data_IF_355012098382
#
_entry.id   IF_355012098382
#
_cell.length_a   1.000
_cell.length_b   1.000
_cell.length_c   1.000
_cell.angle_alpha   90.00
_cell.angle_beta   90.00
_cell.angle_gamma   90.00
#
_symmetry.space_group_name_H-M   'P 1'
#
loop_
_entity.id
_entity.type
_entity.pdbx_description
1 polymer ?
#
# COMPACT_ATOMS: atom_id res chain seq x y z
N UNK A 1 -11.55 11.87 20.06
CA UNK A 1 -10.09 12.36 19.12
C UNK A 1 -9.25 10.99 18.44
N UNK A 2 -9.59 10.84 17.43
CA UNK A 2 -8.50 9.36 16.66
C UNK A 2 -7.58 10.41 16.64
N UNK A 3 -6.34 9.66 17.38
CA UNK A 3 -5.08 9.64 17.58
C UNK A 3 -4.19 9.28 16.23
N UNK A 4 -4.02 9.84 15.36
CA UNK A 4 -2.87 9.68 14.48
C UNK A 4 -1.88 10.17 14.42
N UNK A 5 -1.29 8.49 14.64
CA UNK A 5 0.52 8.11 14.22
C UNK A 5 0.72 8.51 12.88
N UNK A 6 2.00 10.17 12.84
CA UNK A 6 1.78 10.02 11.61
C UNK A 6 3.19 9.01 10.85
N UNK A 7 2.91 9.29 9.64
CA UNK A 7 3.84 8.37 8.60
C UNK A 7 3.19 6.70 8.63
N UNK A 8 2.33 6.14 8.71
CA UNK A 8 1.25 5.21 8.63
C UNK A 8 0.19 5.37 7.96
N UNK A 9 0.11 4.41 7.06
CA UNK A 9 -1.26 4.50 6.15
C UNK A 9 -2.44 3.68 7.20
N UNK A 10 -2.72 4.34 7.69
CA UNK A 10 -3.96 4.02 8.99
C UNK A 10 -5.05 2.95 8.38
N UNK A 11 -5.46 3.43 7.08
CA UNK A 11 -6.58 2.67 6.61
C UNK A 11 -5.76 1.08 6.25
N UNK A 12 -4.57 0.80 5.62
CA UNK A 12 -4.09 -0.51 5.48
C UNK A 12 -3.70 -0.88 6.56
N UNK A 13 -3.64 -0.22 7.70
CA UNK A 13 -3.00 -0.87 9.18
C UNK A 13 -4.54 -1.75 9.70
N UNK A 14 -5.85 -0.89 9.48
CA UNK A 14 -6.94 -1.73 9.83
C UNK A 14 -7.31 -2.88 8.66
N UNK A 15 -7.22 -3.06 7.94
CA UNK A 15 -7.27 -4.42 6.91
C UNK A 15 -6.07 -5.23 7.32
N UNK A 16 -5.04 -5.66 7.99
CA UNK A 16 -3.82 -6.20 8.37
C UNK A 16 -4.28 -7.08 9.57
N UNK A 17 -4.41 -8.42 8.97
CA UNK A 17 -4.87 -9.34 9.99
C UNK A 17 -3.79 -10.53 10.04
N UNK A 18 -3.50 -11.49 10.63
CA UNK A 18 -3.10 -12.83 11.19
C UNK A 18 -3.29 -13.76 11.84
N UNK A 19 -2.89 -14.36 12.58
CA UNK A 19 -2.69 -15.57 13.40
C UNK A 19 -2.03 -15.90 13.88
N UNK A 20 -1.98 -15.61 15.49
CA UNK A 20 -1.31 -15.94 16.55
C UNK A 20 -0.67 -17.76 16.26
N UNK A 21 -0.13 -18.39 17.58
CA UNK A 21 0.46 -19.47 17.25
C UNK A 21 -1.11 -20.39 18.30
N UNK A 22 -1.94 -20.07 18.64
CA UNK A 22 -3.02 -21.00 18.54
C UNK A 22 -4.32 -20.42 18.08
N UNK A 23 -4.07 -19.68 16.85
CA UNK A 23 -5.02 -19.90 15.83
C UNK A 23 -5.56 -18.20 15.82
N UNK A 24 -5.86 -18.15 16.99
CA UNK A 24 -6.64 -16.48 17.07
C UNK A 24 -6.59 -15.23 16.06
N UNK A 25 -6.99 -14.88 15.95
CA UNK A 25 -7.20 -13.34 14.68
C UNK A 25 -6.37 -12.42 15.34
N UNK A 26 -5.02 -11.97 14.84
CA UNK A 26 -4.21 -11.34 15.39
C UNK A 26 -4.49 -9.28 14.80
N UNK A 27 -4.10 -8.05 15.08
CA UNK A 27 -4.72 -7.21 14.48
C UNK A 27 -3.46 -5.98 14.93
N UNK A 28 -3.41 -5.17 14.08
CA UNK A 28 -2.41 -4.05 14.69
C UNK A 28 -3.46 -2.96 15.84
N UNK A 29 -2.11 -2.52 16.36
CA UNK A 29 -2.84 -1.95 17.77
C UNK A 29 -2.02 -0.61 17.61
N UNK A 30 -2.21 0.65 18.43
CA UNK A 30 -1.33 1.39 18.88
C UNK A 30 0.01 1.20 18.90
N UNK A 31 -0.30 0.63 20.39
CA UNK A 31 0.84 -0.16 20.72
C UNK A 31 2.46 -0.17 19.51
N UNK A 32 1.85 -1.31 18.70
CA UNK A 32 2.62 -2.22 17.77
C UNK A 32 2.71 -0.79 17.07
N UNK A 33 2.30 0.35 16.13
CA UNK A 33 2.43 0.98 15.59
C UNK A 33 3.79 1.92 16.25
N UNK A 34 3.59 2.32 17.15
CA UNK A 34 4.80 2.95 18.19
C UNK A 34 6.39 2.14 18.04
N UNK A 35 5.67 0.99 18.71
CA UNK A 35 6.84 -0.26 18.42
C UNK A 35 7.47 -0.10 16.94
N UNK A 36 6.60 -0.52 15.94
CA UNK A 36 6.93 -0.50 14.71
C UNK A 36 7.97 1.12 14.10
N UNK A 37 7.72 2.28 15.08
CA UNK A 37 8.06 3.56 13.94
C UNK A 37 8.98 3.64 14.92
N UNK A 38 9.58 3.05 16.47
CA UNK A 38 11.08 2.82 16.94
C UNK A 38 12.03 2.00 16.15
N UNK A 39 11.33 0.65 15.49
CA UNK A 39 12.06 0.01 14.95
C UNK A 39 12.93 0.78 13.55
N UNK A 40 11.77 1.51 12.77
CA UNK A 40 12.17 2.10 11.56
C UNK A 40 12.98 2.98 12.16
N UNK A 41 12.95 3.82 12.81
CA UNK A 41 13.97 4.94 13.42
C UNK A 41 15.79 4.27 13.94
N UNK A 42 15.66 3.09 14.64
CA UNK A 42 16.64 2.76 15.39
C UNK A 42 17.50 1.60 14.14
N UNK A 43 16.65 0.98 13.21
CA UNK A 43 16.95 0.32 11.75
C UNK A 43 18.37 0.41 11.06
N UNK A 44 18.82 1.79 10.77
CA UNK A 44 19.53 2.38 10.37
C UNK A 44 20.94 2.10 10.76
N UNK A 45 20.94 2.41 12.17
CA UNK A 45 22.30 2.73 13.47
C UNK A 45 22.15 1.10 13.41
N UNK A 46 21.61 0.30 13.65
CA UNK A 46 21.85 -1.16 14.31
C UNK A 46 23.24 -2.06 13.19
N UNK A 47 24.00 -3.02 13.83
CA UNK A 47 24.84 -3.74 13.55
C UNK A 47 23.74 -4.47 12.07
N UNK A 48 24.48 -5.15 11.18
CA UNK A 48 23.42 -5.69 9.86
C UNK A 48 24.29 -6.20 9.34
N UNK A 49 23.86 -7.54 8.89
CA UNK A 49 24.15 -8.34 7.40
C UNK A 49 23.46 -8.14 6.22
N UNK A 50 23.99 -8.31 4.83
CA UNK A 50 23.97 -8.09 4.07
C UNK A 50 23.42 -9.38 2.98
N UNK A 51 22.16 -9.76 3.12
CA UNK A 51 22.01 -11.15 2.59
C UNK A 51 20.42 -11.22 1.43
N UNK A 52 20.33 -11.90 0.43
CA UNK A 52 19.23 -11.92 -0.46
C UNK A 52 18.76 -10.68 -0.87
N UNK A 53 19.73 -9.68 -1.14
CA UNK A 53 19.43 -8.36 -1.53
C UNK A 53 18.70 -7.40 -0.29
N UNK A 54 18.37 -8.31 0.51
CA UNK A 54 18.38 -7.58 2.25
C UNK A 54 19.48 -7.17 2.69
N UNK A 55 18.81 -6.05 3.58
CA UNK A 55 19.90 -5.42 4.72
C UNK A 55 18.98 -6.16 6.09
N UNK A 56 19.72 -6.72 6.64
CA UNK A 56 19.41 -7.33 7.79
C UNK A 56 19.85 -6.71 9.26
N UNK A 57 19.10 -6.43 10.07
CA UNK A 57 19.64 -5.74 11.28
C UNK A 57 19.65 -7.32 12.58
N UNK A 58 20.60 -6.73 12.84
CA UNK A 58 21.55 -8.00 14.22
C UNK A 58 20.66 -7.08 15.64
N UNK A 59 19.77 -7.81 16.48
CA UNK A 59 18.62 -7.84 17.48
C UNK A 59 19.45 -8.68 18.34
N UNK A 60 20.04 -8.56 19.95
CA UNK A 60 19.93 -9.61 21.16
C UNK A 60 19.15 -9.98 21.97
N UNK A 61 18.70 -8.76 22.13
CA UNK A 61 17.54 -8.43 23.56
C UNK A 61 16.69 -7.59 22.81
N UNK A 62 16.18 -8.05 21.85
CA UNK A 62 14.49 -6.70 21.34
C UNK A 62 13.99 -6.64 22.25
N UNK A 63 13.46 -7.46 23.08
CA UNK A 63 12.29 -7.14 23.96
C UNK A 63 12.57 -5.97 24.93
N UNK A 64 14.14 -5.99 25.26
CA UNK A 64 14.50 -5.34 26.19
C UNK A 64 14.89 -3.97 25.74
N UNK A 65 15.65 -3.75 24.46
CA UNK A 65 15.82 -2.72 23.79
C UNK A 65 14.28 -1.94 23.50
N UNK A 66 13.68 -2.59 22.87
CA UNK A 66 11.74 -1.99 23.51
C UNK A 66 11.59 -1.33 24.56
N UNK A 67 11.76 -1.88 25.96
CA UNK A 67 11.44 -1.26 27.34
C UNK A 67 12.41 -0.36 27.74
N UNK A 68 13.60 -0.39 27.40
CA UNK A 68 14.43 0.80 27.69
C UNK A 68 14.14 1.92 26.81
N UNK A 69 13.89 2.31 25.31
CA UNK A 69 13.93 3.23 24.68
C UNK A 69 12.65 3.65 24.89
N UNK A 70 11.36 2.64 25.01
CA UNK A 70 9.96 3.18 25.15
C UNK A 70 9.22 2.72 26.33
N UNK A 71 9.53 3.34 27.59
CA UNK A 71 9.18 3.59 28.88
C UNK A 71 8.12 4.03 28.98
N UNK A 72 6.94 4.50 28.45
CA UNK A 72 5.88 5.02 29.00
C UNK A 72 4.72 4.07 27.54
N UNK A 73 5.58 2.84 26.66
CA UNK A 73 4.23 1.97 27.15
C UNK A 73 4.09 1.01 28.14
N UNK A 74 4.60 1.36 29.44
CA UNK A 74 4.54 0.55 30.29
C UNK A 74 4.19 -0.86 30.41
N UNK A 75 4.65 -1.54 29.84
CA UNK A 75 5.21 -3.21 29.14
C UNK A 75 6.03 -3.88 29.84
N UNK A 76 6.25 -5.40 30.53
CA UNK A 76 7.24 -6.16 30.65
C UNK A 76 7.92 -6.50 29.33
N UNK A 77 9.38 -6.48 29.39
CA UNK A 77 10.37 -7.04 28.43
C UNK A 77 9.68 -7.79 27.78
N UNK A 78 9.32 -9.30 27.99
CA UNK A 78 8.61 -10.22 27.72
C UNK A 78 7.63 -9.68 26.87
N UNK A 79 6.52 -8.78 26.86
CA UNK A 79 5.39 -8.34 25.94
C UNK A 79 5.93 -7.42 25.08
N UNK A 80 7.11 -6.56 25.26
CA UNK A 80 7.74 -6.04 24.33
C UNK A 80 8.47 -6.64 22.97
N UNK A 81 8.69 -7.94 23.48
CA UNK A 81 9.20 -8.98 22.53
C UNK A 81 8.20 -9.63 21.79
N UNK A 82 7.31 -10.04 22.46
CA UNK A 82 5.98 -10.62 22.08
C UNK A 82 5.40 -9.45 20.88
N UNK A 83 5.39 -8.29 20.95
CA UNK A 83 4.84 -7.36 20.15
C UNK A 83 5.58 -7.13 18.77
N UNK A 84 6.97 -7.33 19.00
CA UNK A 84 7.91 -7.26 17.70
C UNK A 84 7.50 -8.54 16.71
N UNK A 85 7.62 -9.48 17.76
CA UNK A 85 7.23 -11.24 17.23
C UNK A 85 5.77 -10.91 15.89
N UNK A 86 4.81 -10.37 17.27
CA UNK A 86 3.34 -9.95 16.22
C UNK A 86 3.42 -9.24 14.84
N UNK A 87 4.84 -7.89 14.75
CA UNK A 87 4.78 -7.74 13.62
C UNK A 87 5.35 -8.18 12.76
N UNK A 88 6.19 -9.54 13.12
CA UNK A 88 6.59 -10.56 11.50
C UNK A 88 5.32 -11.73 11.60
N UNK A 89 4.37 -12.08 12.77
CA UNK A 89 3.19 -12.41 11.88
C UNK A 89 1.96 -12.13 11.17
N UNK A 90 2.00 -10.46 11.00
CA UNK A 90 1.53 -9.78 10.32
C UNK A 90 2.55 -9.22 8.76
N UNK A 91 3.32 -9.51 8.99
CA UNK A 91 4.64 -9.80 7.71
C UNK A 91 4.94 -8.87 7.46
N UNK A 92 4.87 -7.69 8.45
CA UNK A 92 5.53 -6.35 8.38
C UNK A 92 6.79 -5.84 8.74
N UNK A 93 6.95 -7.12 9.44
CA UNK A 93 8.97 -7.80 9.75
C UNK A 93 8.81 -9.12 9.08
N UNK A 94 10.65 -9.47 8.47
CA UNK A 94 10.50 -10.94 8.17
C UNK A 94 11.67 -10.87 9.72
N UNK A 95 11.42 -12.10 9.73
CA UNK A 95 12.89 -12.46 10.91
C UNK A 95 13.32 -13.95 10.36
N UNK A 96 14.88 -14.11 10.72
CA UNK A 96 15.81 -15.04 10.53
C UNK A 96 16.21 -15.06 11.86
N UNK A 97 16.08 -16.79 12.54
CA UNK A 97 16.25 -17.09 13.50
C UNK A 97 18.19 -17.85 12.90
N UNK A 98 18.87 -17.32 13.83
CA UNK A 98 20.31 -17.79 13.82
C UNK A 98 20.58 -18.88 14.08
N UNK A 99 21.59 -19.73 14.35
CA UNK A 99 22.04 -20.44 15.85
C UNK A 99 21.70 -20.01 17.30
N UNK A 100 21.67 -21.38 18.45
CA UNK A 100 20.89 -20.95 19.45
C UNK A 100 21.90 -19.46 20.21
N UNK A 101 23.14 -19.55 19.68
CA UNK A 101 23.83 -18.55 20.38
C UNK A 101 23.93 -17.00 19.30
N UNK A 102 23.30 -17.13 18.41
CA UNK A 102 23.41 -15.86 17.58
C UNK A 102 22.11 -14.59 17.86
N UNK A 103 21.93 -13.44 17.36
CA UNK A 103 21.33 -12.45 17.87
C UNK A 103 20.17 -12.50 16.47
N UNK A 104 19.26 -12.33 17.13
CA UNK A 104 18.37 -12.38 16.27
C UNK A 104 18.55 -11.42 14.78
N UNK A 105 17.58 -11.85 13.70
CA UNK A 105 17.82 -11.15 12.60
C UNK A 105 16.39 -10.64 11.89
N UNK A 106 16.46 -9.02 11.83
CA UNK A 106 15.28 -8.50 11.24
C UNK A 106 14.76 -7.87 9.91
N UNK A 107 14.19 -8.08 9.12
CA UNK A 107 14.51 -6.70 8.32
C UNK A 107 12.87 -6.46 7.86
N UNK A 108 12.59 -5.62 7.23
CA UNK A 108 11.05 -5.11 6.93
C UNK A 108 10.73 -6.38 5.71
N UNK A 109 9.33 -6.95 6.09
CA UNK A 109 8.85 -7.44 5.30
C UNK A 109 7.79 -6.90 3.88
N UNK A 110 6.76 -7.76 3.24
CA UNK A 110 6.17 -7.54 2.20
C UNK A 110 5.08 -6.11 2.80
N UNK A 111 4.35 -6.19 3.96
CA UNK A 111 3.51 -5.37 4.39
C UNK A 111 3.76 -3.73 4.59
N UNK A 112 5.12 -3.74 4.82
CA UNK A 112 5.73 -2.42 5.31
C UNK A 112 5.86 -1.59 4.67
N UNK A 113 6.09 -1.84 3.08
CA UNK A 113 6.27 -0.49 2.46
C UNK A 113 4.28 -0.10 2.66
N UNK A 114 3.34 -1.00 2.15
CA UNK A 114 2.32 -0.64 2.33
C UNK A 114 1.63 0.08 3.17
N UNK A 115 2.01 0.24 4.37
CA UNK A 115 1.21 0.39 5.86
C UNK A 115 2.10 2.24 6.25
N UNK A 116 3.85 1.65 5.80
CA UNK A 116 4.51 3.03 6.24
C UNK A 116 4.66 3.95 4.81
N UNK A 117 3.30 3.77 3.80
CA UNK A 117 3.46 4.23 2.41
C UNK A 117 3.57 6.02 2.25
N UNK A 118 4.74 6.18 2.77
CA UNK A 118 5.34 7.58 1.98
C UNK A 118 6.88 8.15 2.60
N UNK A 119 7.82 6.84 2.79
CA UNK A 119 9.49 7.12 2.46
C UNK A 119 10.21 6.28 2.16
N UNK A 120 9.52 5.13 1.53
CA UNK A 120 10.58 4.23 0.51
C UNK A 120 10.27 4.14 -0.95
N UNK A 121 11.52 3.68 -1.80
CA UNK A 121 11.08 3.18 -3.02
C UNK A 121 10.16 2.89 -3.51
N UNK A 122 8.97 2.34 -2.99
CA UNK A 122 7.61 1.99 -3.28
C UNK A 122 6.58 3.24 -3.18
N UNK A 123 6.78 3.88 -2.13
CA UNK A 123 5.83 5.48 -2.30
C UNK A 123 6.11 6.30 -3.24
N UNK A 124 7.38 6.44 -4.22
CA UNK A 124 7.71 6.95 -5.01
C UNK A 124 7.19 6.11 -5.85
N UNK A 125 7.33 4.64 -6.18
CA UNK A 125 6.91 3.93 -7.21
C UNK A 125 5.40 4.72 -7.69
N UNK A 126 4.55 4.23 -6.25
CA UNK A 126 3.14 4.59 -6.24
C UNK A 126 2.75 6.52 -7.02
N UNK A 127 3.71 7.19 -6.35
CA UNK A 127 3.37 8.43 -6.93
C UNK A 127 3.44 8.73 -7.92
N UNK A 128 4.47 8.21 -8.49
CA UNK A 128 5.20 8.21 -10.22
C UNK A 128 4.21 7.51 -10.75
N UNK A 129 3.48 6.46 -10.46
CA UNK A 129 2.43 5.80 -11.42
C UNK A 129 1.23 6.26 -11.44
N UNK A 130 0.86 6.92 -10.20
CA UNK A 130 -0.50 8.22 -9.90
C UNK A 130 -0.24 8.96 -11.02
N UNK A 131 0.97 10.02 -10.89
CA UNK A 131 1.27 10.87 -11.79
C UNK A 131 1.31 10.84 -13.01
N UNK A 132 1.48 9.60 -13.42
CA UNK A 132 1.68 8.72 -15.28
C UNK A 132 -0.19 8.50 -15.42
N UNK A 133 -0.79 7.84 -14.61
CA UNK A 133 -2.06 7.60 -14.90
C UNK A 133 -2.59 8.51 -14.88
N UNK A 134 -2.86 9.55 -13.85
CA UNK A 134 -3.71 10.93 -13.72
C UNK A 134 -3.42 11.69 -15.12
N UNK A 135 -2.12 12.31 -15.14
CA UNK A 135 -1.51 12.31 -16.26
C UNK A 135 -1.88 12.38 -17.56
N UNK A 136 -2.17 11.19 -18.00
CA UNK A 136 -2.66 10.28 -19.29
C UNK A 136 -4.00 10.70 -19.32
N UNK A 137 -4.74 10.49 -18.11
CA UNK A 137 -6.13 10.56 -18.05
C UNK A 137 -6.32 12.68 -18.13
N UNK A 138 -5.82 13.10 -17.46
CA UNK A 138 -5.63 14.22 -17.89
C UNK A 138 -5.46 14.74 -19.33
N UNK A 139 -5.08 14.30 -19.98
CA UNK A 139 -4.67 14.46 -21.21
C UNK A 139 -5.42 14.38 -22.24
N UNK A 140 -5.84 12.69 -22.06
CA UNK A 140 -6.99 12.22 -22.56
C UNK A 140 -8.20 13.13 -22.46
N UNK A 141 -8.93 13.38 -21.77
CA UNK A 141 -9.90 13.87 -21.47
C UNK A 141 -10.26 15.65 -21.49
N UNK A 142 -8.96 16.42 -21.81
CA UNK A 142 -8.77 17.47 -21.76
C UNK A 142 -8.91 18.05 -19.99
N UNK A 143 -9.00 17.06 -19.04
CA UNK A 143 -9.42 17.17 -17.73
C UNK A 143 -8.24 17.57 -16.99
N UNK A 144 -8.09 18.45 -15.29
CA UNK A 144 -7.23 18.86 -14.97
C UNK A 144 -7.29 18.56 -13.77
N UNK A 145 -7.38 16.77 -13.33
CA UNK A 145 -7.57 16.52 -12.03
C UNK A 145 -6.01 15.81 -11.42
N UNK A 146 -6.43 16.53 -9.64
CA UNK A 146 -4.62 16.79 -9.11
C UNK A 146 -4.15 15.05 -8.46
N UNK A 147 -3.06 14.99 -8.95
CA UNK A 147 -2.71 13.67 -8.84
C UNK A 147 -1.92 13.42 -7.01
N UNK A 148 -1.99 14.91 -6.31
CA UNK A 148 -2.03 14.73 -5.01
C UNK A 148 -3.55 14.86 -4.45
N UNK A 149 -4.45 14.29 -4.84
CA UNK A 149 -5.26 14.32 -4.22
C UNK A 149 -5.25 12.64 -3.78
N UNK A 150 -5.72 12.29 -2.05
CA UNK A 150 -5.56 11.39 -1.20
C UNK A 150 -6.94 10.35 -1.85
N UNK A 151 -7.90 11.12 -2.51
CA UNK A 151 -9.01 9.98 -2.87
C UNK A 151 -8.70 9.57 -3.74
N UNK A 152 -7.85 9.54 -5.01
CA UNK A 152 -7.30 9.68 -6.64
C UNK A 152 -6.08 8.81 -5.94
N UNK A 153 -5.57 8.87 -5.14
CA UNK A 153 -4.40 8.07 -4.64
C UNK A 153 -4.58 6.77 -4.23
N UNK A 154 -6.01 6.96 -3.67
CA UNK A 154 -6.62 5.78 -2.48
C UNK A 154 -6.99 4.65 -4.23
N UNK A 155 -7.47 5.11 -4.61
CA UNK A 155 -7.92 4.14 -5.49
C UNK A 155 -7.17 3.79 -6.41
N UNK A 156 -6.16 4.48 -7.03
CA UNK A 156 -5.32 4.35 -8.03
C UNK A 156 -4.31 2.76 -6.92
N UNK A 157 -4.00 3.47 -5.98
CA UNK A 157 -3.08 2.21 -5.08
C UNK A 157 -4.34 0.87 -4.88
N UNK A 158 -5.48 0.89 -4.48
CA UNK A 158 -5.86 -0.08 -4.14
C UNK A 158 -6.17 -1.24 -5.14
N UNK A 159 -5.85 -0.69 -6.51
CA UNK A 159 -5.85 -1.24 -7.31
C UNK A 159 -4.56 -1.99 -7.72
N UNK A 160 -3.65 -1.51 -7.73
CA UNK A 160 -1.65 -1.78 -7.84
C UNK A 160 -2.01 -2.41 -6.65
N UNK A 161 -2.79 -2.66 -5.31
CA UNK A 161 -2.03 -3.33 -4.66
C UNK A 161 -2.92 -4.88 -4.70
N UNK A 162 -4.11 -4.68 -5.40
CA UNK A 162 -5.00 -6.35 -6.15
C UNK A 162 -3.78 -6.74 -7.58
N UNK A 163 -3.01 -6.03 -7.96
CA UNK A 163 -1.66 -6.48 -9.03
C UNK A 163 -2.60 -6.13 -10.19
N UNK A 164 -3.43 -4.94 -10.55
CA UNK A 164 -2.93 -4.36 -11.73
C UNK A 164 -2.17 -3.31 -11.87
N UNK A 165 -1.69 -3.43 -13.23
CA UNK A 165 -0.70 -2.31 -13.98
C UNK A 165 -1.08 -1.17 -14.33
N UNK A 166 0.08 -0.59 -14.88
CA UNK A 166 -0.50 0.98 -14.83
C UNK A 166 -0.92 1.09 -16.62
N UNK A 167 -0.81 -0.12 -17.17
CA UNK A 167 -1.33 -0.56 -18.57
C UNK A 167 -2.74 -1.02 -18.51
N UNK A 168 -3.05 -1.36 -17.33
CA UNK A 168 -4.89 -1.56 -17.34
C UNK A 168 -5.42 -0.47 -17.11
N UNK A 169 -4.76 0.24 -15.86
CA UNK A 169 -5.45 1.68 -15.98
C UNK A 169 -5.55 2.64 -17.32
N UNK A 170 -4.48 2.50 -18.10
CA UNK A 170 -4.85 2.99 -19.36
C UNK A 170 -5.55 2.63 -20.20
N UNK A 171 -6.05 1.46 -19.93
CA UNK A 171 -6.88 0.30 -21.26
C UNK A 171 -8.70 0.86 -20.82
N UNK A 172 -8.67 1.02 -19.33
CA UNK A 172 -9.56 1.64 -18.90
C UNK A 172 -9.99 2.78 -19.20
N UNK A 173 -9.14 3.87 -19.32
CA UNK A 173 -9.14 4.90 -19.33
C UNK A 173 -9.84 5.34 -21.23
N UNK A 174 -8.80 4.30 -21.64
CA UNK A 174 -9.19 4.62 -23.26
C UNK A 174 -10.42 3.89 -23.93
N UNK A 175 -11.04 2.71 -23.14
CA UNK A 175 -12.11 2.25 -23.22
C UNK A 175 -13.25 3.06 -23.12
N UNK A 176 -13.27 3.51 -21.94
CA UNK A 176 -14.43 4.45 -21.39
C UNK A 176 -14.05 5.87 -21.97
N UNK A 177 -12.77 6.04 -22.38
CA UNK A 177 -13.13 7.42 -23.22
C UNK A 177 -13.68 8.00 -24.17
N UNK A 178 -13.41 6.55 -25.33
CA UNK A 178 -14.11 6.21 -26.44
C UNK A 178 -15.24 5.68 -26.48
N UNK A 179 -15.87 5.17 -25.18
CA UNK A 179 -17.79 5.40 -24.90
C UNK A 179 -18.04 6.17 -24.74
N UNK A 180 -17.56 7.24 -24.09
CA UNK A 180 -18.32 8.12 -23.14
C UNK A 180 -17.84 9.61 -23.81
N UNK A 181 -16.71 9.82 -24.17
CA UNK A 181 -16.53 11.37 -24.85
C UNK A 181 -17.75 12.40 -25.66
N UNK A 182 -17.57 13.27 -25.92
CA UNK A 182 -18.78 13.57 -26.50
C UNK A 182 -20.42 13.19 -26.56
N UNK A 183 -20.62 12.66 -25.32
CA UNK A 183 -21.98 12.07 -24.54
C UNK A 183 -22.46 12.61 -23.21
N UNK A 184 -23.37 11.99 -23.19
CA UNK A 184 -23.92 12.69 -21.52
C UNK A 184 -22.80 11.81 -20.24
N UNK A 185 -22.40 10.89 -20.64
CA UNK A 185 -21.72 10.09 -20.11
C UNK A 185 -19.99 10.82 -19.54
N UNK A 186 -19.34 11.80 -20.05
CA UNK A 186 -18.35 12.24 -20.01
C UNK A 186 -17.92 12.86 -18.92
N UNK A 187 -19.12 13.39 -18.13
CA UNK A 187 -18.91 13.75 -16.41
C UNK A 187 -18.72 12.43 -15.91
N UNK A 188 -18.38 11.47 -16.10
CA UNK A 188 -17.46 10.16 -15.83
C UNK A 188 -16.45 9.91 -15.83
N UNK A 189 -16.14 10.55 -16.47
CA UNK A 189 -14.33 10.16 -16.91
C UNK A 189 -13.92 10.50 -16.11
N UNK A 190 -13.80 10.47 -14.38
CA UNK A 190 -13.30 11.13 -13.38
C UNK A 190 -12.67 9.75 -12.44
N UNK A 191 -11.19 9.77 -12.02
CA UNK A 191 -10.38 8.79 -11.41
C UNK A 191 -11.36 8.00 -10.27
N UNK A 192 -12.94 8.05 -9.26
CA UNK A 192 -13.57 7.94 -8.45
C UNK A 192 -14.75 7.19 -9.51
N UNK A 193 -14.90 7.55 -10.49
CA UNK A 193 -15.55 6.44 -11.38
C UNK A 193 -14.93 5.42 -12.26
N UNK A 194 -13.45 5.92 -12.94
CA UNK A 194 -12.74 4.67 -13.48
C UNK A 194 -12.14 3.71 -12.67
N UNK A 195 -11.79 4.13 -11.51
CA UNK A 195 -10.41 3.37 -10.89
C UNK A 195 -11.12 2.80 -9.56
N UNK A 196 -12.64 3.29 -9.25
CA UNK A 196 -13.17 2.64 -8.40
C UNK A 196 -13.82 1.10 -8.14
N UNK A 197 -14.63 0.24 -7.28
CA UNK A 197 -15.16 -0.85 -7.94
C UNK A 197 -15.96 -0.95 -8.99
N UNK A 198 -15.97 -0.48 -9.67
CA UNK A 198 -16.32 -1.47 -11.31
C UNK A 198 -15.16 -1.23 -12.22
N UNK A 199 -13.33 -1.33 -11.50
CA UNK A 199 -12.65 -0.58 -12.15
C UNK A 199 -12.19 -2.34 -13.05
N UNK A 200 -12.41 -3.63 -12.16
CA UNK A 200 -12.25 -4.90 -13.48
C UNK A 200 -13.56 -5.32 -14.54
N UNK A 201 -14.81 -4.51 -14.14
CA UNK A 201 -15.75 -4.64 -14.96
C UNK A 201 -15.19 -4.28 -16.43
N UNK A 202 -14.94 -2.45 -16.08
CA UNK A 202 -14.67 -1.93 -17.21
C UNK A 202 -13.20 -2.27 -18.00
N UNK A 203 -12.42 -2.82 -17.50
CA UNK A 203 -11.33 -3.83 -17.90
C UNK A 203 -11.31 -4.67 -18.57
N UNK A 204 -12.68 -5.76 -18.56
CA UNK A 204 -12.94 -6.94 -19.27
C UNK A 204 -14.37 -6.56 -20.17
N UNK A 205 -14.57 -5.67 -20.06
CA UNK A 205 -15.82 -4.88 -20.76
C UNK A 205 -15.23 -5.12 -22.42
N UNK A 206 -15.83 -5.77 -23.39
CA UNK A 206 -15.48 -5.86 -24.35
C UNK A 206 -16.06 -4.69 -25.18
N UNK A 207 -14.51 -3.81 -26.07
CA UNK A 207 -14.99 -3.12 -27.24
C UNK A 207 -16.36 -2.75 -27.73
N UNK A 208 -17.04 -1.69 -27.71
CA UNK A 208 -18.52 -1.90 -28.31
C UNK A 208 -17.96 -1.26 -29.60
N UNK A 209 -18.10 -2.09 -30.85
CA UNK A 209 -18.01 -2.03 -32.03
C UNK A 209 -19.10 -0.65 -32.87
N UNK A 210 -18.83 0.31 -32.88
CA UNK A 210 -19.72 1.86 -33.07
C UNK A 210 -20.48 0.91 -34.76
N UNK A 211 -21.41 1.11 -34.04
CA UNK A 211 -21.81 0.65 -35.75
C UNK A 211 -22.52 2.00 -36.32
N UNK A 212 -21.94 1.93 -37.20
CA UNK A 212 -21.80 3.80 -37.93
C UNK A 212 -23.34 3.09 -38.88
N UNK A 213 -24.61 3.45 -38.15
CA UNK A 213 -25.25 3.86 -39.34
C UNK A 213 -25.22 4.80 -40.10
N UNK A 214 -24.50 4.63 -41.41
CA UNK A 214 -24.88 5.57 -42.24
C UNK A 214 -26.73 5.17 -42.87
N UNK A 215 -27.04 6.43 -42.56
CA UNK A 215 -28.42 6.75 -43.12
C UNK A 215 -28.34 7.51 -43.89
N UNK A 216 -27.84 7.42 -45.39
CA UNK A 216 -28.12 7.58 -46.57
C UNK A 216 -29.36 7.71 -46.51
N UNK A 217 -30.09 9.16 -46.34
CA UNK A 217 -31.73 9.30 -46.70
C UNK A 217 -31.03 9.75 -48.31
N UNK A 218 -32.24 8.58 -49.25
CA UNK A 218 -32.65 8.85 -50.06
C UNK A 218 -34.09 9.74 -50.20
N UNK A 219 -33.69 10.87 -50.97
CA UNK A 219 -34.98 11.36 -51.97
C UNK A 219 -36.16 12.01 -51.10
#
# INVERSE_FOLDING_TARGET
>A
MKQTIEGFNQEYALTLEGVDEHGAVIKLDHTDLVILRWFTDIYPTLPHEEFDGKKWVMMTECGRMIFEDLPLLNLSISNCGKRLFKLVRLEILDYCEGDPDEPFMFTFGKNYELLCGQRTAGSDLVITATDKIIGYLNKKAHTNFKTNSKLTRRYIFERLAEGYAAQDFKAVIDKKYDDWAETEFEKYLRPSTLFGDRFEDYLNESKRKKNYCDSEGTK
#
